data_IF_644925043038
#
_entry.id   IF_644925043038
#
_cell.length_a   1.000
_cell.length_b   1.000
_cell.length_c   1.000
_cell.angle_alpha   90.00
_cell.angle_beta   90.00
_cell.angle_gamma   90.00
#
_symmetry.space_group_name_H-M   'P 1'
#
loop_
_entity.id
_entity.type
_entity.pdbx_description
1 polymer ?
#
# COMPACT_ATOMS: atom_id res chain seq x y z
N UNK A 1 3.50 -20.29 -4.57
CA UNK A 1 4.44 -21.07 -4.99
C UNK A 1 3.65 -22.72 -4.23
N UNK A 2 2.59 -23.02 -3.58
CA UNK A 2 1.79 -24.41 -3.50
C UNK A 2 0.53 -24.10 -4.90
N UNK A 3 0.80 -23.10 -5.98
CA UNK A 3 0.24 -23.46 -7.53
C UNK A 3 1.14 -23.98 -7.95
N UNK A 4 2.74 -24.05 -7.88
CA UNK A 4 3.61 -24.52 -8.83
C UNK A 4 3.40 -26.25 -8.33
N UNK A 5 3.26 -26.41 -9.81
CA UNK A 5 3.59 -28.13 -10.58
C UNK A 5 5.01 -28.47 -9.47
N UNK A 6 4.59 -29.67 -8.65
CA UNK A 6 5.89 -30.21 -8.15
C UNK A 6 7.06 -30.55 -9.07
N UNK A 7 6.59 -30.94 -10.19
CA UNK A 7 7.91 -31.53 -10.55
C UNK A 7 8.78 -30.22 -11.66
N UNK A 8 8.19 -29.23 -11.41
CA UNK A 8 8.78 -27.71 -12.42
C UNK A 8 9.57 -27.31 -10.29
N UNK A 9 8.82 -27.68 -9.57
CA UNK A 9 9.41 -27.39 -8.19
C UNK A 9 10.84 -27.96 -7.93
N UNK A 10 10.85 -28.90 -7.95
CA UNK A 10 12.23 -29.95 -7.59
C UNK A 10 13.11 -29.66 -8.54
N UNK A 11 12.84 -29.10 -9.67
CA UNK A 11 14.21 -28.13 -10.75
C UNK A 11 14.45 -26.83 -10.70
N UNK A 12 13.68 -26.44 -9.76
CA UNK A 12 14.09 -24.84 -9.56
C UNK A 12 14.46 -24.68 -8.17
N UNK A 13 15.62 -23.35 -8.02
CA UNK A 13 16.14 -22.98 -6.94
C UNK A 13 15.31 -22.00 -6.43
N UNK A 14 14.47 -22.05 -5.22
CA UNK A 14 13.76 -20.98 -5.09
C UNK A 14 14.30 -19.71 -4.36
N UNK A 15 14.41 -18.87 -4.95
CA UNK A 15 15.15 -17.68 -4.18
C UNK A 15 13.93 -16.93 -3.51
N UNK A 16 13.50 -16.83 -2.18
CA UNK A 16 12.32 -15.59 -1.38
C UNK A 16 13.03 -14.23 -2.05
N UNK A 17 11.94 -13.69 -2.42
CA UNK A 17 12.21 -12.42 -2.47
C UNK A 17 11.13 -11.70 -1.18
N UNK A 18 11.77 -10.80 0.13
CA UNK A 18 10.78 -10.41 0.69
C UNK A 18 10.27 -8.74 0.23
N UNK A 19 9.29 -8.39 0.83
CA UNK A 19 8.96 -6.72 0.42
C UNK A 19 9.73 -5.82 0.80
N UNK A 20 9.57 -4.47 0.61
CA UNK A 20 10.23 -3.52 1.29
C UNK A 20 9.71 -3.00 2.66
N UNK A 21 10.57 -2.70 3.19
CA UNK A 21 10.06 -1.38 5.28
C UNK A 21 10.28 0.32 4.26
N UNK A 22 9.25 0.88 4.76
CA UNK A 22 8.58 1.94 4.28
C UNK A 22 10.12 2.95 4.24
N UNK A 23 11.43 2.76 4.69
CA UNK A 23 12.54 3.47 4.37
C UNK A 23 13.02 2.99 3.17
N UNK A 24 13.34 1.44 2.93
CA UNK A 24 13.70 1.23 1.71
C UNK A 24 12.99 1.53 0.33
N UNK A 25 11.36 1.49 0.61
CA UNK A 25 10.76 2.04 0.16
C UNK A 25 10.87 3.71 -0.47
N UNK A 26 11.20 4.77 0.45
CA UNK A 26 11.16 6.11 0.32
C UNK A 26 12.76 6.00 -0.46
N UNK A 27 14.26 4.98 -0.28
CA UNK A 27 15.15 5.04 -0.69
C UNK A 27 15.24 4.80 -2.08
N UNK A 28 14.00 3.32 -2.95
CA UNK A 28 14.32 2.97 -3.78
C UNK A 28 13.02 3.84 -4.62
N UNK A 29 12.36 4.95 -4.08
CA UNK A 29 11.68 6.30 -4.90
C UNK A 29 12.53 7.46 -5.33
N UNK A 30 13.45 7.60 -4.26
CA UNK A 30 14.29 8.99 -4.78
C UNK A 30 15.60 8.34 -5.72
N UNK A 31 15.85 7.25 -5.72
CA UNK A 31 17.43 6.26 -6.23
C UNK A 31 16.45 5.96 -7.64
N UNK A 32 15.75 5.52 -8.15
CA UNK A 32 14.91 4.90 -9.16
C UNK A 32 13.82 5.42 -9.98
N UNK A 33 12.79 5.24 -9.00
CA UNK A 33 11.23 5.79 -9.44
C UNK A 33 10.76 6.90 -9.79
N UNK A 34 11.61 7.65 -9.54
CA UNK A 34 11.29 9.36 -9.26
C UNK A 34 12.22 9.81 -10.46
N UNK A 35 13.63 9.51 -10.84
CA UNK A 35 14.15 9.69 -11.99
C UNK A 35 13.64 8.89 -12.98
N UNK A 36 13.08 7.65 -12.88
CA UNK A 36 12.74 7.38 -14.47
C UNK A 36 11.70 7.73 -14.12
N UNK A 37 10.56 8.63 -14.05
CA UNK A 37 9.12 8.87 -14.19
C UNK A 37 9.50 10.20 -14.74
N UNK A 38 10.41 10.68 -14.05
CA UNK A 38 10.57 12.29 -14.94
C UNK A 38 11.09 11.69 -16.20
N UNK A 39 12.34 10.96 -16.79
CA UNK A 39 13.05 10.74 -17.65
C UNK A 39 11.72 10.21 -18.63
N UNK A 40 10.71 9.10 -18.16
CA UNK A 40 9.60 8.96 -19.27
C UNK A 40 8.59 10.12 -19.57
N UNK A 41 8.50 11.33 -19.03
CA UNK A 41 7.78 12.21 -18.66
C UNK A 41 8.47 13.64 -19.26
N UNK A 42 9.72 13.40 -19.89
CA UNK A 42 10.50 14.18 -20.30
C UNK A 42 10.45 15.61 -18.83
N UNK A 43 10.76 14.83 -18.07
CA UNK A 43 11.16 16.40 -16.98
C UNK A 43 12.60 16.41 -16.57
N UNK A 44 12.65 17.66 -16.59
CA UNK A 44 14.14 18.20 -15.69
C UNK A 44 14.51 18.54 -14.56
N UNK A 45 15.32 18.15 -13.74
CA UNK A 45 14.97 18.35 -12.11
C UNK A 45 15.33 19.58 -12.15
N UNK A 46 15.00 20.45 -12.75
CA UNK A 46 15.29 22.04 -12.26
C UNK A 46 13.75 22.81 -12.88
N UNK A 47 13.05 21.82 -12.87
CA UNK A 47 10.84 21.30 -13.57
C UNK A 47 10.19 21.02 -12.15
N UNK A 48 11.39 20.28 -11.68
CA UNK A 48 10.15 19.77 -10.11
C UNK A 48 11.41 19.07 -9.01
N UNK A 49 10.70 19.46 -8.11
CA UNK A 49 11.30 18.97 -6.40
C UNK A 49 9.70 18.03 -5.98
N UNK A 50 10.16 17.08 -5.38
CA UNK A 50 9.09 15.99 -4.07
C UNK A 50 10.03 15.97 -3.35
N UNK A 51 9.41 16.32 -2.66
CA UNK A 51 10.34 16.64 -0.87
C UNK A 51 9.69 14.90 -0.40
N UNK A 52 10.81 14.68 0.21
CA UNK A 52 10.77 13.48 1.41
C UNK A 52 9.87 13.02 2.09
N UNK A 53 9.01 13.90 2.44
CA UNK A 53 7.55 14.27 3.05
C UNK A 53 6.60 13.32 2.39
N UNK A 54 6.27 14.04 1.66
CA UNK A 54 5.34 13.89 0.16
C UNK A 54 5.59 12.44 -0.51
N UNK A 55 6.89 12.11 -0.43
CA UNK A 55 7.03 10.32 -0.44
C UNK A 55 6.75 9.70 0.62
N UNK A 56 6.93 10.21 1.44
CA UNK A 56 6.51 9.34 3.05
C UNK A 56 5.29 9.46 2.81
N UNK A 57 4.38 10.62 2.85
CA UNK A 57 3.06 10.51 2.71
C UNK A 57 2.65 10.12 1.85
N UNK A 58 3.19 10.11 0.56
CA UNK A 58 2.48 8.82 -0.07
C UNK A 58 2.74 7.14 -0.20
N UNK A 59 3.44 6.75 0.52
CA UNK A 59 4.01 5.80 1.08
C UNK A 59 3.00 5.27 1.98
N UNK A 60 2.62 5.76 3.30
CA UNK A 60 1.84 5.62 4.21
C UNK A 60 0.07 6.00 3.90
N UNK A 61 0.12 6.60 2.88
CA UNK A 61 -1.51 7.28 3.03
C UNK A 61 -2.15 6.36 2.01
N UNK A 62 -1.12 6.44 1.02
CA UNK A 62 -1.66 5.58 -0.69
C UNK A 62 -1.17 4.48 -1.23
N UNK A 63 -0.43 4.07 -0.07
CA UNK A 63 0.15 2.32 -0.68
C UNK A 63 -0.01 1.58 0.80
N UNK A 64 -0.73 0.41 0.38
CA UNK A 64 -1.30 -1.15 0.79
C UNK A 64 -0.50 -1.80 0.52
N UNK A 65 0.75 -2.42 0.16
CA UNK A 65 1.32 -3.17 -0.70
C UNK A 65 2.95 -3.70 0.21
N UNK A 66 3.35 -5.09 -0.31
CA UNK A 66 4.78 -4.78 0.31
C UNK A 66 5.62 -4.61 -0.88
N UNK A 67 5.00 -4.64 -2.35
CA UNK A 67 5.97 -3.79 -2.92
C UNK A 67 6.37 -2.23 -3.21
N UNK A 68 6.37 -2.35 -4.52
CA UNK A 68 6.42 -0.62 -4.80
C UNK A 68 5.61 -0.24 -6.38
N UNK A 69 5.27 -1.21 -6.53
CA UNK A 69 4.02 -1.19 -7.82
C UNK A 69 3.15 0.26 -7.84
N UNK A 70 2.78 0.26 -6.66
CA UNK A 70 1.68 1.08 -6.22
C UNK A 70 2.17 2.92 -6.02
N UNK A 71 2.90 2.52 -5.51
CA UNK A 71 4.16 3.89 -4.81
C UNK A 71 4.74 4.43 -6.53
N UNK A 72 4.95 3.52 -7.28
CA UNK A 72 5.51 4.13 -8.66
C UNK A 72 4.50 4.71 -9.78
N UNK A 73 3.37 3.97 -9.45
CA UNK A 73 2.14 4.69 -10.11
C UNK A 73 1.62 6.22 -9.60
N UNK A 74 1.65 6.17 -8.21
CA UNK A 74 1.49 7.06 -7.59
C UNK A 74 2.37 8.77 -7.94
N UNK A 75 3.64 8.11 -8.09
CA UNK A 75 5.22 9.00 -9.04
C UNK A 75 4.76 9.25 -10.13
N UNK A 76 4.42 8.39 -11.20
CA UNK A 76 4.35 8.71 -12.31
C UNK A 76 2.66 9.94 -12.67
N UNK A 77 1.73 9.18 -11.95
CA UNK A 77 0.44 10.51 -11.87
C UNK A 77 1.13 12.15 -11.21
N UNK A 78 1.49 12.04 -10.31
CA UNK A 78 2.32 13.23 -9.95
C UNK A 78 3.22 13.93 -10.91
N UNK A 79 3.95 13.44 -11.21
CA UNK A 79 5.06 13.91 -12.57
C UNK A 79 4.19 14.35 -13.87
N UNK A 80 3.46 13.17 -14.28
CA UNK A 80 2.31 13.42 -15.17
C UNK A 80 1.75 14.67 -15.48
N UNK A 81 1.40 14.41 -14.12
CA UNK A 81 0.35 16.15 -13.36
C UNK A 81 1.35 17.33 -14.15
N UNK A 82 2.57 17.36 -13.12
CA UNK A 82 3.97 18.31 -13.09
C UNK A 82 3.89 18.64 -14.41
N UNK A 83 4.02 17.82 -15.60
CA UNK A 83 4.52 18.36 -16.87
C UNK A 83 3.56 18.58 -17.79
N UNK A 84 1.71 18.48 -17.43
CA UNK A 84 1.09 19.16 -17.88
C UNK A 84 1.08 20.78 -17.75
N UNK A 85 1.44 21.20 -16.29
CA UNK A 85 0.78 21.94 -15.84
C UNK A 85 2.73 23.20 -16.31
N UNK A 86 3.54 22.42 -16.28
CA UNK A 86 4.53 22.81 -17.37
C UNK A 86 4.68 23.24 -18.89
N UNK A 87 3.47 22.43 -19.50
CA UNK A 87 3.53 22.64 -21.10
C UNK A 87 2.07 23.48 -21.11
N UNK A 88 1.49 23.84 -20.07
CA UNK A 88 0.81 25.10 -20.16
C UNK A 88 1.34 26.15 -19.89
N UNK A 89 2.43 26.19 -19.38
CA UNK A 89 2.96 27.49 -18.99
C UNK A 89 2.66 27.92 -17.52
N UNK A 90 1.85 27.36 -16.72
CA UNK A 90 1.43 27.67 -15.67
C UNK A 90 2.39 27.65 -14.36
N UNK A 91 3.38 27.19 -14.29
CA UNK A 91 4.43 27.37 -13.53
C UNK A 91 5.68 26.77 -14.50
N UNK A 92 7.03 27.32 -13.82
CA UNK A 92 8.11 26.97 -14.30
C UNK A 92 8.90 26.26 -13.98
N UNK A 93 8.39 26.13 -12.13
CA UNK A 93 8.72 24.74 -11.68
C UNK A 93 7.97 24.77 -10.52
N UNK A 94 8.05 23.46 -9.96
CA UNK A 94 6.38 23.04 -8.98
C UNK A 94 7.73 21.62 -7.84
N UNK A 95 7.37 22.08 -6.62
CA UNK A 95 7.35 21.56 -5.41
C UNK A 95 6.11 21.52 -4.86
N UNK A 96 6.81 19.90 -5.00
CA UNK A 96 5.02 18.91 -4.26
C UNK A 96 6.23 18.61 -2.88
N UNK A 97 5.07 19.15 -1.90
CA UNK A 97 5.21 19.23 -0.73
C UNK A 97 3.68 17.55 0.34
N UNK A 98 4.14 17.96 1.27
CA UNK A 98 2.88 17.29 1.53
C UNK A 98 1.50 17.76 1.58
N UNK A 99 1.58 19.10 1.79
CA UNK A 99 0.28 20.21 1.72
C UNK A 99 -0.58 19.92 0.68
N UNK A 100 0.27 19.86 -0.65
CA UNK A 100 -0.06 20.68 -2.18
C UNK A 100 -0.54 19.08 -2.60
N UNK A 101 -0.03 17.71 -1.92
CA UNK A 101 0.01 16.41 -2.46
C UNK A 101 -1.38 16.01 -2.92
N UNK A 102 -2.23 16.38 -2.35
CA UNK A 102 -3.82 16.16 -2.76
C UNK A 102 -4.04 16.31 -3.97
N UNK A 103 -3.72 17.36 -4.50
CA UNK A 103 -3.86 18.51 -5.57
C UNK A 103 -3.72 17.07 -6.85
N UNK A 104 -2.52 16.87 -6.51
CA UNK A 104 -1.95 15.54 -7.30
C UNK A 104 -2.50 14.44 -7.69
N UNK A 105 -2.74 13.10 -6.00
CA UNK A 105 -2.95 12.26 -5.98
C UNK A 105 -4.15 11.92 -5.92
N UNK A 106 -5.07 12.86 -5.58
CA UNK A 106 -6.36 13.54 -4.90
C UNK A 106 -6.02 12.88 -3.60
N UNK A 107 -7.58 12.99 -2.68
CA UNK A 107 -7.63 12.63 -1.12
C UNK A 107 -6.86 11.20 -0.77
N UNK A 108 -6.44 10.83 0.11
CA UNK A 108 -5.84 10.18 0.85
C UNK A 108 -6.85 8.85 0.85
N UNK A 109 -5.91 7.47 0.04
CA UNK A 109 -7.11 6.30 0.42
C UNK A 109 -6.59 5.58 1.54
N UNK A 110 -5.64 5.38 2.33
CA UNK A 110 -5.64 5.08 3.70
C UNK A 110 -5.42 6.20 4.75
N UNK A 111 -6.56 6.33 5.77
CA UNK A 111 -6.22 7.47 6.47
C UNK A 111 -5.81 6.60 7.94
N UNK A 112 -6.00 5.40 8.27
CA UNK A 112 -6.02 5.06 9.80
C UNK A 112 -5.12 3.63 9.39
N UNK A 113 -4.19 3.22 9.58
CA UNK A 113 -3.22 2.02 10.70
C UNK A 113 -3.93 0.80 10.42
N UNK A 114 -4.93 1.50 11.98
CA UNK A 114 -5.57 0.33 12.71
C UNK A 114 -6.63 0.71 12.20
N UNK A 115 -7.89 -0.80 12.08
CA UNK A 115 -9.47 -0.72 12.07
C UNK A 115 -10.19 0.26 13.89
N UNK A 116 -9.02 -1.01 14.45
CA UNK A 116 -9.91 -0.36 15.78
C UNK A 116 -8.70 -0.04 16.54
N UNK A 117 -8.68 1.30 17.15
CA UNK A 117 -7.82 2.13 18.15
C UNK A 117 -7.38 0.93 19.69
N UNK A 118 -8.61 0.85 19.91
CA UNK A 118 -8.57 -0.23 21.47
C UNK A 118 -9.36 -1.22 20.79
N UNK A 119 -9.11 -2.66 20.55
CA UNK A 119 -9.77 -3.93 20.45
C UNK A 119 -10.96 -3.98 21.28
N UNK A 120 -12.50 -4.20 20.65
CA UNK A 120 -13.64 -4.51 21.84
C UNK A 120 -13.48 -5.89 22.10
N UNK A 121 -13.98 -6.26 23.30
CA UNK A 121 -13.95 -7.21 23.85
C UNK A 121 -14.31 -8.74 22.63
N UNK A 122 -13.94 -9.43 22.33
CA UNK A 122 -13.98 -10.80 21.30
C UNK A 122 -13.47 -10.40 19.53
N UNK A 123 -12.85 -9.43 20.10
CA UNK A 123 -11.98 -8.67 18.75
C UNK A 123 -10.85 -8.82 18.91
N UNK A 124 -9.49 -9.42 18.02
CA UNK A 124 -7.74 -9.53 18.18
C UNK A 124 -7.51 -9.52 17.27
N UNK A 125 -6.30 -8.72 16.99
CA UNK A 125 -5.73 -8.37 15.91
C UNK A 125 -4.23 -9.49 15.25
N UNK A 126 -4.73 -10.13 14.45
CA UNK A 126 -3.38 -11.13 13.75
C UNK A 126 -2.71 -11.06 12.60
N UNK A 127 -1.89 -11.80 12.52
CA UNK A 127 -1.08 -11.80 11.37
C UNK A 127 -1.08 -13.06 10.45
N UNK A 128 -1.22 -12.23 9.96
CA UNK A 128 -1.24 -13.53 7.97
C UNK A 128 -0.50 -13.39 7.36
N UNK A 129 -0.06 -14.31 6.50
CA UNK A 129 0.65 -15.08 5.44
C UNK A 129 -0.10 -15.02 4.39
N UNK A 130 -0.20 -13.48 3.25
CA UNK A 130 -1.30 -13.69 2.29
C UNK A 130 -0.20 -13.81 1.45
N UNK A 131 -0.75 -14.27 -0.18
CA UNK A 131 -0.08 -14.57 -1.88
C UNK A 131 0.28 -12.87 -1.84
N UNK A 132 0.03 -11.66 -1.33
CA UNK A 132 0.97 -10.00 -1.78
C UNK A 132 1.62 -9.99 -0.23
N UNK A 133 1.77 -11.08 0.45
CA UNK A 133 3.05 -10.61 1.70
C UNK A 133 1.89 -11.19 3.05
N UNK A 134 2.72 -10.57 3.72
CA UNK A 134 2.22 -9.87 5.44
C UNK A 134 0.95 -8.86 5.71
N UNK A 135 -0.05 -9.38 6.31
CA UNK A 135 -0.99 -8.72 6.09
C UNK A 135 -1.45 -8.87 8.02
N UNK A 136 -2.05 -7.60 8.40
CA UNK A 136 -2.54 -7.88 9.00
C UNK A 136 -4.29 -8.17 9.48
N UNK A 137 -4.98 -9.01 9.98
CA UNK A 137 -5.88 -9.42 9.99
C UNK A 137 -6.69 -9.39 11.48
N UNK A 138 -8.01 -9.34 11.57
CA UNK A 138 -8.96 -8.82 12.56
C UNK A 138 -9.63 -10.37 12.37
N UNK A 139 -9.46 -10.85 14.07
CA UNK A 139 -10.32 -11.89 13.74
C UNK A 139 -11.55 -11.45 15.02
N UNK A 140 -12.58 -11.56 14.72
CA UNK A 140 -13.88 -11.35 15.38
C UNK A 140 -14.80 -12.48 15.67
N UNK A 141 -15.69 -12.60 17.26
CA UNK A 141 -16.20 -13.29 18.02
C UNK A 141 -17.49 -12.29 18.44
N UNK A 142 -18.88 -12.95 18.32
CA UNK A 142 -19.99 -12.18 18.69
C UNK A 142 -20.66 -13.61 19.37
N UNK A 143 -21.14 -13.53 19.88
CA UNK A 143 -22.22 -14.20 20.77
C UNK A 143 -23.40 -14.43 19.86
N UNK A 144 -23.99 -15.29 19.93
CA UNK A 144 -25.59 -15.89 18.75
C UNK A 144 -26.35 -16.32 19.46
N UNK A 145 -27.60 -15.95 20.05
CA UNK A 145 -28.61 -16.87 20.60
C UNK A 145 -30.03 -16.86 19.71
N UNK A 146 -29.88 -18.51 19.46
CA UNK A 146 -31.17 -18.37 18.34
C UNK A 146 -32.15 -18.64 18.78
N UNK A 147 -33.36 -18.00 18.37
CA UNK A 147 -34.57 -18.11 19.08
C UNK A 147 -35.11 -19.55 19.34
N UNK A 148 -35.51 -20.50 20.38
CA UNK A 148 -35.99 -21.28 20.23
C UNK A 148 -35.25 -22.65 20.60
N UNK A 149 -33.95 -22.68 20.58
CA UNK A 149 -33.06 -23.52 21.02
C UNK A 149 -33.16 -23.53 22.92
N UNK A 150 -33.15 -24.78 23.16
CA UNK A 150 -33.34 -25.61 24.39
C UNK A 150 -31.59 -25.44 25.33
N UNK A 151 -31.59 -25.05 26.34
CA UNK A 151 -30.42 -25.21 26.93
C UNK A 151 -29.50 -26.62 26.80
N UNK A 152 -29.25 -26.90 25.01
CA UNK A 152 -28.33 -28.14 25.22
C UNK A 152 -27.22 -28.00 24.25
N UNK A 153 -25.57 -28.01 24.68
CA UNK A 153 -24.13 -27.87 23.78
C UNK A 153 -24.19 -26.64 23.14
N UNK A 154 -23.12 -26.23 23.69
CA UNK A 154 -22.60 -25.36 23.08
C UNK A 154 -22.08 -24.92 21.62
N UNK A 155 -22.71 -23.93 20.28
CA UNK A 155 -22.45 -24.19 19.28
C UNK A 155 -21.18 -23.17 18.76
N UNK A 156 -20.48 -23.37 17.34
CA UNK A 156 -19.74 -22.19 17.35
C UNK A 156 -20.06 -22.61 15.82
N UNK A 157 -20.04 -21.18 15.12
CA UNK A 157 -20.27 -20.96 13.51
C UNK A 157 -18.88 -20.05 13.19
N UNK A 158 -18.30 -21.11 11.84
CA UNK A 158 -17.22 -19.95 11.64
C UNK A 158 -17.73 -19.03 10.31
N UNK A 159 -17.61 -17.91 10.18
CA UNK A 159 -17.32 -17.40 8.50
C UNK A 159 -16.22 -16.81 8.57
N UNK A 160 -15.90 -16.11 6.86
CA UNK A 160 -14.96 -15.97 6.27
C UNK A 160 -14.48 -17.60 5.11
N UNK A 161 -13.65 -17.64 4.75
CA UNK A 161 -13.20 -18.48 3.46
C UNK A 161 -11.56 -18.72 3.85
#
# INVERSE_FOLDING_TARGET
>A
IETIPEPLRDRMEMIDMSGYVAEEKLAIAKQYLLPQAMKDSGLKETQIKIEDESLTTLIKSYCRESGVRNLQKHIEKVVRKVAYKVVKEEAQFVSVSSNNLTDFVGKPVFTHDRMYPTTPPGVVMGLAWTAMGGSTLYIETTTRKLPGEKETEGTLELTGH
#
